data_IF_510324501643
#
_entry.id   IF_510324501643
#
_cell.length_a   1.000
_cell.length_b   1.000
_cell.length_c   1.000
_cell.angle_alpha   90.00
_cell.angle_beta   90.00
_cell.angle_gamma   90.00
#
_symmetry.space_group_name_H-M   'P 1'
#
loop_
_entity.id
_entity.type
_entity.pdbx_description
1 polymer ?
#
# COMPACT_ATOMS: atom_id res chain seq x y z
N UNK A 1 -27.25 -25.81 19.18
CA UNK A 1 -28.65 -25.50 19.10
C UNK A 1 -29.31 -24.63 18.28
N UNK A 2 -29.99 -25.21 17.33
CA UNK A 2 -30.89 -24.94 16.67
C UNK A 2 -32.39 -24.26 17.05
N UNK A 3 -32.15 -23.35 16.44
CA UNK A 3 -34.02 -22.77 16.35
C UNK A 3 -33.78 -22.27 14.81
N UNK A 4 -35.57 -23.23 14.66
CA UNK A 4 -35.72 -22.47 13.27
C UNK A 4 -37.38 -21.51 13.83
N UNK A 5 -37.19 -20.97 12.09
CA UNK A 5 -38.83 -20.22 12.56
C UNK A 5 -39.16 -20.07 10.67
N UNK A 6 -40.38 -20.88 10.72
CA UNK A 6 -41.10 -21.43 9.50
C UNK A 6 -42.36 -19.75 8.76
N UNK A 7 -42.27 -19.93 7.24
CA UNK A 7 -43.57 -19.61 6.89
C UNK A 7 -43.82 -17.96 6.89
N UNK A 8 -43.82 -17.48 5.82
CA UNK A 8 -43.97 -17.89 4.64
C UNK A 8 -45.37 -16.67 3.71
N UNK A 9 -45.20 -16.50 2.84
CA UNK A 9 -45.62 -15.84 1.81
C UNK A 9 -45.37 -15.10 1.11
N UNK A 10 -45.57 -15.12 -0.63
CA UNK A 10 -45.24 -14.46 -1.71
C UNK A 10 -46.83 -13.66 -1.28
N UNK A 11 -47.08 -12.52 -2.25
CA UNK A 11 -47.74 -11.67 -3.16
C UNK A 11 -47.10 -11.20 -4.24
N UNK A 12 -47.55 -11.71 -5.53
CA UNK A 12 -47.08 -10.74 -6.36
C UNK A 12 -47.59 -9.84 -6.53
N UNK A 13 -47.19 -8.64 -6.62
CA UNK A 13 -48.23 -7.25 -7.21
C UNK A 13 -47.44 -6.58 -7.94
N UNK A 14 -48.36 -6.24 -9.37
CA UNK A 14 -47.55 -5.57 -10.92
C UNK A 14 -47.62 -4.16 -10.21
N UNK A 15 -46.33 -3.46 -10.78
CA UNK A 15 -45.93 -2.50 -11.81
C UNK A 15 -46.07 -1.64 -11.31
N UNK A 16 -45.46 -0.41 -10.35
CA UNK A 16 -45.47 1.19 -10.37
C UNK A 16 -44.27 1.20 -10.81
N UNK A 17 -43.72 1.93 -11.68
CA UNK A 17 -43.12 3.61 -12.20
C UNK A 17 -42.17 3.95 -11.44
N UNK A 18 -41.11 4.41 -12.37
CA UNK A 18 -39.95 4.69 -12.44
C UNK A 18 -39.23 5.22 -11.11
N UNK A 19 -38.50 5.14 -10.78
CA UNK A 19 -37.04 6.08 -10.28
C UNK A 19 -35.84 4.73 -10.14
N UNK A 20 -35.02 5.47 -11.48
CA UNK A 20 -33.65 5.63 -11.17
C UNK A 20 -33.08 4.86 -10.61
N UNK A 21 -32.29 3.43 -11.14
CA UNK A 21 -31.60 2.05 -10.60
C UNK A 21 -30.09 3.07 -10.37
N UNK A 22 -30.09 4.09 -9.36
CA UNK A 22 -28.64 3.96 -8.54
C UNK A 22 -28.37 2.86 -8.45
N UNK A 23 -27.25 2.35 -8.53
CA UNK A 23 -27.01 0.81 -7.84
C UNK A 23 -26.65 1.49 -6.02
N UNK A 24 -27.07 0.14 -5.58
CA UNK A 24 -26.79 0.61 -3.73
C UNK A 24 -25.04 1.17 -3.88
N UNK A 25 -24.89 2.33 -3.73
CA UNK A 25 -22.92 2.03 -3.43
C UNK A 25 -23.11 1.33 -2.87
N UNK A 26 -22.58 -0.05 -2.66
CA UNK A 26 -21.82 -0.85 -1.93
C UNK A 26 -20.39 -0.30 -1.64
N UNK A 27 -20.56 0.92 -0.88
CA UNK A 27 -18.98 1.20 0.52
C UNK A 27 -19.02 -0.09 1.42
N UNK A 28 -18.17 -0.55 0.43
CA UNK A 28 -17.84 -1.92 1.63
C UNK A 28 -17.25 -3.33 0.93
N UNK A 29 -16.55 -3.16 0.11
CA UNK A 29 -15.74 -4.65 -0.68
C UNK A 29 -13.97 -4.23 -0.96
N UNK A 30 -13.28 -3.65 -0.49
CA UNK A 30 -12.06 -4.13 -0.66
C UNK A 30 -11.66 -3.82 -2.03
N UNK A 31 -11.51 -2.56 -2.58
CA UNK A 31 -10.49 -2.01 -3.48
C UNK A 31 -9.26 -1.57 -2.66
N UNK A 32 -8.99 -2.17 -1.52
CA UNK A 32 -7.79 -2.26 -0.20
C UNK A 32 -6.55 -2.53 -0.98
N UNK A 33 -5.93 -2.95 -2.69
CA UNK A 33 -5.21 -3.82 -2.60
C UNK A 33 -4.34 -2.60 -3.84
N UNK A 34 -4.82 -1.37 -4.31
CA UNK A 34 -4.40 -0.15 -5.11
C UNK A 34 -3.85 0.52 -4.80
N UNK A 35 -2.85 0.23 -3.39
CA UNK A 35 -1.92 1.10 -2.88
C UNK A 35 -1.52 2.54 -4.11
N UNK A 36 -1.53 3.63 -3.83
CA UNK A 36 -0.60 4.56 -4.63
C UNK A 36 0.55 3.82 -4.23
N UNK A 37 1.49 3.76 -5.24
CA UNK A 37 3.00 3.56 -5.09
C UNK A 37 3.63 4.97 -4.76
N UNK A 38 4.35 5.14 -4.25
CA UNK A 38 5.32 6.31 -4.18
C UNK A 38 6.35 6.01 -3.98
N UNK A 39 7.70 6.87 -4.52
CA UNK A 39 9.12 6.41 -4.87
C UNK A 39 10.00 7.64 -3.86
N UNK A 40 10.39 7.05 -2.77
CA UNK A 40 11.63 8.06 -1.90
C UNK A 40 12.71 8.02 -2.84
N UNK A 41 13.18 9.38 -3.06
CA UNK A 41 14.10 9.69 -3.41
C UNK A 41 15.26 10.50 -2.41
N UNK A 42 16.64 9.69 -2.27
CA UNK A 42 17.14 10.56 -1.06
C UNK A 42 18.79 10.45 -2.03
N UNK A 43 19.05 12.06 -1.88
CA UNK A 43 20.07 12.86 -2.45
C UNK A 43 19.96 12.70 -3.96
N UNK A 44 18.86 12.67 -4.66
CA UNK A 44 18.69 12.51 -5.95
C UNK A 44 17.83 11.28 -6.47
N UNK A 45 18.58 10.03 -5.90
CA UNK A 45 18.40 8.94 -6.22
C UNK A 45 17.25 7.95 -5.85
N UNK A 46 16.11 7.63 -6.65
CA UNK A 46 15.04 6.22 -6.04
C UNK A 46 15.70 5.16 -5.54
N UNK A 47 15.55 5.23 -4.19
CA UNK A 47 16.01 4.37 -3.37
C UNK A 47 15.21 3.28 -2.93
N UNK A 48 13.64 3.91 -2.53
CA UNK A 48 12.52 2.87 -1.96
C UNK A 48 11.71 2.80 -2.54
N UNK A 49 10.81 2.17 -3.19
CA UNK A 49 9.19 2.15 -3.51
C UNK A 49 7.76 2.05 -2.28
N UNK A 50 7.40 2.39 -2.01
CA UNK A 50 6.03 1.75 -1.02
C UNK A 50 4.79 2.32 -1.35
N UNK A 51 3.76 1.55 -0.40
CA UNK A 51 2.57 1.92 -0.86
C UNK A 51 1.55 2.93 -0.03
N UNK A 52 0.76 3.89 -0.16
CA UNK A 52 0.59 5.12 0.87
C UNK A 52 -1.14 5.52 0.57
N UNK A 53 -1.91 5.37 1.17
CA UNK A 53 -3.23 5.89 0.18
C UNK A 53 -3.28 7.42 0.06
N UNK A 54 -2.03 8.11 0.07
CA UNK A 54 -1.57 9.60 -0.47
C UNK A 54 -0.55 9.84 -0.72
N UNK A 55 -0.65 10.56 -1.40
CA UNK A 55 1.19 11.52 -1.46
C UNK A 55 1.10 12.24 -0.53
N UNK A 56 0.62 12.50 0.35
CA UNK A 56 0.60 13.57 2.05
C UNK A 56 0.75 12.63 3.01
N UNK A 57 0.49 11.37 2.72
CA UNK A 57 0.60 10.46 4.03
C UNK A 57 1.95 9.49 3.52
N UNK A 58 1.94 9.85 2.36
CA UNK A 58 3.74 8.81 1.67
C UNK A 58 4.43 10.12 2.13
N UNK A 59 4.50 11.39 2.26
CA UNK A 59 5.48 12.49 2.83
C UNK A 59 5.48 12.25 4.34
N UNK A 60 4.20 12.68 5.18
CA UNK A 60 4.47 11.89 6.00
C UNK A 60 4.69 11.23 7.06
N UNK A 61 5.08 9.55 6.21
CA UNK A 61 5.53 8.66 6.61
C UNK A 61 7.55 8.67 6.77
N UNK A 62 7.70 9.21 5.87
CA UNK A 62 9.48 9.68 5.40
C UNK A 62 9.72 10.71 6.06
N UNK A 63 8.80 11.10 7.00
CA UNK A 63 9.20 12.22 8.16
C UNK A 63 8.84 11.64 9.60
N UNK A 64 8.38 10.68 9.92
CA UNK A 64 8.58 10.24 11.06
C UNK A 64 9.46 9.25 11.67
N UNK A 65 10.24 9.72 12.86
CA UNK A 65 11.51 9.01 13.33
C UNK A 65 11.66 7.75 13.05
N UNK A 66 10.91 6.82 13.68
CA UNK A 66 11.51 5.22 13.31
C UNK A 66 11.77 5.43 11.91
N UNK A 67 11.02 5.75 11.02
CA UNK A 67 11.40 5.38 9.70
C UNK A 67 12.57 6.16 9.30
N UNK A 68 13.35 7.38 9.86
CA UNK A 68 14.22 7.86 9.27
C UNK A 68 15.71 7.06 10.14
N UNK A 69 15.09 6.81 11.26
CA UNK A 69 15.95 5.84 12.11
C UNK A 69 16.13 4.58 11.11
N UNK A 70 15.31 3.82 10.59
CA UNK A 70 15.31 2.27 9.88
C UNK A 70 16.24 2.94 8.56
N UNK A 71 16.13 3.43 7.82
CA UNK A 71 16.60 3.77 6.87
C UNK A 71 18.23 4.49 7.36
N UNK A 72 18.50 4.54 8.09
CA UNK A 72 20.37 5.58 8.37
C UNK A 72 21.04 4.61 9.06
N UNK A 73 19.97 2.94 9.61
CA UNK A 73 21.15 1.81 9.67
C UNK A 73 21.19 0.55 8.39
N UNK A 74 20.53 1.44 7.53
CA UNK A 74 20.70 0.60 6.47
C UNK A 74 21.94 0.79 5.33
N UNK A 75 22.32 -0.04 4.68
CA UNK A 75 24.03 -0.17 3.68
C UNK A 75 23.12 -0.21 2.17
N UNK A 76 24.16 0.62 1.60
CA UNK A 76 24.18 -0.20 -0.05
C UNK A 76 25.73 -0.05 -0.07
N UNK A 77 26.15 -0.90 -0.98
CA UNK A 77 27.99 -0.56 -0.98
C UNK A 77 28.89 -0.55 0.43
N UNK A 78 28.36 -0.74 0.95
CA UNK A 78 29.32 -0.68 2.24
C UNK A 78 28.97 0.83 3.02
N UNK A 79 28.33 1.63 2.43
CA UNK A 79 27.88 3.08 3.02
C UNK A 79 26.59 3.25 3.69
N UNK A 80 26.54 3.96 4.69
CA UNK A 80 24.72 4.08 5.11
C UNK A 80 23.71 4.74 3.68
N UNK A 81 22.64 4.48 4.11
CA UNK A 81 21.95 4.84 2.71
C UNK A 81 21.33 6.01 2.89
N UNK A 82 21.57 7.04 4.21
CA UNK A 82 21.05 8.26 4.52
C UNK A 82 22.01 8.81 5.28
N UNK A 83 21.86 9.95 5.47
CA UNK A 83 23.09 10.79 6.46
C UNK A 83 22.17 12.06 7.29
N UNK A 84 22.21 12.44 7.95
CA UNK A 84 21.55 13.41 8.83
C UNK A 84 21.14 14.63 7.70
N UNK A 85 22.41 15.27 6.59
CA UNK A 85 22.38 16.33 5.17
C UNK A 85 21.35 15.82 4.58
N UNK A 86 21.02 13.95 4.12
CA UNK A 86 20.68 14.06 3.47
C UNK A 86 19.06 14.40 3.01
N UNK A 87 18.82 14.75 1.35
CA UNK A 87 17.48 15.43 1.21
C UNK A 87 16.20 14.17 1.03
N UNK A 88 15.33 13.95 1.28
CA UNK A 88 14.41 13.08 1.31
C UNK A 88 13.23 13.95 0.09
N UNK A 89 12.85 13.03 -0.64
CA UNK A 89 11.96 13.43 -1.43
C UNK A 89 11.31 12.16 -2.65
N UNK A 90 9.68 12.57 -2.25
CA UNK A 90 8.49 11.51 -2.21
C UNK A 90 8.01 12.35 -3.60
N UNK A 91 7.88 11.63 -4.56
CA UNK A 91 6.93 11.43 -5.92
C UNK A 91 5.94 10.44 -6.06
N UNK A 92 5.42 10.23 -6.87
CA UNK A 92 4.41 9.34 -7.97
C UNK A 92 5.60 8.31 -8.44
N UNK A 93 5.39 6.65 -7.78
CA UNK A 93 6.28 6.13 -8.49
C UNK A 93 5.98 5.70 -10.28
N UNK A 94 7.31 5.40 -11.10
CA UNK A 94 6.80 5.39 -12.47
C UNK A 94 6.04 4.01 -12.47
N UNK A 95 5.98 3.43 -13.27
CA UNK A 95 5.20 2.71 -14.31
C UNK A 95 6.15 1.62 -13.97
N UNK A 96 7.40 1.68 -14.07
CA UNK A 96 8.16 0.50 -13.85
C UNK A 96 8.95 -0.10 -12.17
N UNK A 97 9.40 1.33 -11.53
CA UNK A 97 9.18 1.06 -10.09
C UNK A 97 7.73 0.41 -9.30
N UNK A 98 7.05 0.89 -9.98
CA UNK A 98 5.37 0.26 -9.59
C UNK A 98 5.06 -1.39 -9.51
N UNK A 99 5.30 -1.50 -11.03
CA UNK A 99 5.71 -3.20 -11.63
C UNK A 99 6.11 -4.13 -10.22
N UNK A 100 7.63 -3.27 -10.65
CA UNK A 100 8.25 -4.02 -9.34
C UNK A 100 8.04 -4.12 -8.29
N UNK A 101 7.34 -3.09 -7.74
CA UNK A 101 6.94 -3.42 -6.16
C UNK A 101 5.73 -4.07 -6.41
N UNK A 102 5.02 -4.34 -7.64
CA UNK A 102 3.46 -5.28 -7.71
C UNK A 102 3.98 -6.88 -7.22
N UNK A 103 5.23 -7.34 -7.58
CA UNK A 103 5.88 -8.17 -8.20
C UNK A 103 5.87 -8.84 -6.42
N UNK A 104 6.95 -7.97 -5.55
CA UNK A 104 7.48 -8.10 -4.59
C UNK A 104 6.43 -8.54 -3.35
N UNK A 105 5.20 -7.57 -3.38
CA UNK A 105 3.75 -7.28 -3.43
C UNK A 105 3.39 -8.66 -2.65
N UNK A 106 2.99 -9.22 -4.33
CA UNK A 106 2.57 -10.13 -4.38
C UNK A 106 3.44 -11.85 -3.75
N UNK A 107 4.41 -11.49 -3.94
CA UNK A 107 5.39 -12.63 -3.32
C UNK A 107 4.94 -12.96 -1.97
N UNK A 108 4.73 -11.53 -1.09
CA UNK A 108 4.84 -11.31 0.20
C UNK A 108 3.57 -11.78 0.89
N UNK A 109 2.59 -11.09 -0.05
CA UNK A 109 0.90 -11.88 -0.09
C UNK A 109 1.36 -13.48 0.23
N UNK A 110 1.57 -13.80 -0.73
CA UNK A 110 1.41 -15.61 -1.16
C UNK A 110 2.27 -16.25 0.79
N UNK A 111 3.68 -15.54 0.69
CA UNK A 111 4.19 -15.99 1.95
C UNK A 111 3.51 -15.86 3.56
N UNK A 112 2.02 -14.74 3.26
CA UNK A 112 1.39 -14.96 4.32
C UNK A 112 1.81 -13.73 5.28
N UNK A 113 2.31 -12.93 5.18
CA UNK A 113 3.22 -11.73 5.46
C UNK A 113 2.03 -10.66 5.47
N UNK A 114 0.97 -10.64 6.47
CA UNK A 114 0.28 -9.19 6.64
C UNK A 114 0.85 -8.26 6.89
N UNK A 115 1.58 -7.89 6.01
CA UNK A 115 2.94 -6.43 6.26
C UNK A 115 1.53 -5.24 6.44
N UNK A 116 1.34 -4.36 6.88
CA UNK A 116 0.93 -2.90 7.12
C UNK A 116 1.03 -2.23 5.84
N UNK A 117 2.41 -2.14 5.65
CA UNK A 117 3.11 -1.58 4.47
C UNK A 117 4.26 -2.02 3.87
N UNK A 118 3.94 -2.39 2.39
CA UNK A 118 5.44 -3.03 1.98
C UNK A 118 6.45 -1.56 1.14
N UNK A 119 7.46 -2.48 1.19
CA UNK A 119 8.76 -1.74 0.54
C UNK A 119 9.93 -2.28 0.14
N UNK A 120 9.83 -1.59 -1.05
CA UNK A 120 10.96 -2.27 -2.29
C UNK A 120 12.34 -1.65 -2.43
N UNK A 121 13.05 -2.03 -2.08
CA UNK A 121 14.19 -1.22 -2.15
C UNK A 121 14.56 -1.45 -3.80
N UNK A 122 15.20 -0.11 -4.75
CA UNK A 122 15.38 0.00 -6.07
C UNK A 122 16.87 0.30 -5.88
N UNK A 123 17.91 -0.39 -5.32
CA UNK A 123 19.17 -0.31 -4.93
C UNK A 123 19.58 -1.34 -4.06
N UNK A 124 20.67 -2.38 -4.72
CA UNK A 124 20.97 -3.06 -3.67
C UNK A 124 21.36 -2.65 -2.14
N UNK A 125 20.65 -3.84 -1.61
CA UNK A 125 20.94 -3.53 -0.41
C UNK A 125 22.45 -4.68 0.71
N UNK A 126 22.90 -3.94 1.46
CA UNK A 126 24.00 -4.88 2.12
C UNK A 126 23.16 -5.72 2.93
N UNK A 127 23.68 -7.00 2.87
CA UNK A 127 23.58 -8.16 3.97
C UNK A 127 23.45 -7.12 5.14
N UNK A 128 22.66 -7.19 6.25
CA UNK A 128 22.57 -6.57 7.14
C UNK A 128 23.16 -7.66 7.86
N UNK A 129 24.49 -7.24 9.14
CA UNK A 129 25.01 -7.85 9.78
C UNK A 129 23.95 -8.41 11.14
N UNK A 130 24.07 -9.86 11.29
CA UNK A 130 22.85 -10.12 12.38
C UNK A 130 23.41 -9.78 13.70
#
# INVERSE_FOLDING_TARGET
>A
MRLKVRRGAEPHTERDEWRDGRPPSEEGESDAASGRYFTLEIDGRAVLVFSAPSLRSAKTRVRENWFVQELSQMRTGGKPLCVSESTFVVRAASLQEKSEAEVWFFLDRFRGDDVKYHFTFLVPMDAQPH
#
